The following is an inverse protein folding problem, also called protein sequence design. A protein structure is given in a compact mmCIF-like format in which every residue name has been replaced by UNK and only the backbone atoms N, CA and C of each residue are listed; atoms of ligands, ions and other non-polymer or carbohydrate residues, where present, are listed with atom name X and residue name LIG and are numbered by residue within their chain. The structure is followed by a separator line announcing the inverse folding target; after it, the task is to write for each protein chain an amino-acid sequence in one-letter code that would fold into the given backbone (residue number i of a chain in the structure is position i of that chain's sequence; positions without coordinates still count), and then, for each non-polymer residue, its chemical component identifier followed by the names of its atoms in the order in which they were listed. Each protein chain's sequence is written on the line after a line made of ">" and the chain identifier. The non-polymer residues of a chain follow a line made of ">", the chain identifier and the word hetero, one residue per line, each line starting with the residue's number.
data_IF_815821665824
#
_entry.id   IF_815821665824
#
_cell.length_a   1.000
_cell.length_b   1.000
_cell.length_c   1.000
_cell.angle_alpha   90.00
_cell.angle_beta   90.00
_cell.angle_gamma   90.00
#
_symmetry.space_group_name_H-M   'P 1'
#
loop_
_entity.id
_entity.type
_entity.pdbx_description
1 polymer ?
#
# COMPACT_ATOMS: atom_id res chain seq x y z
N UNK A 1 -13.73 26.87 18.64
CA UNK A 1 -13.58 27.08 17.57
C UNK A 1 -12.21 27.27 17.53
N UNK A 2 -10.88 26.35 17.22
CA UNK A 2 -9.17 26.44 17.80
C UNK A 2 -8.98 26.80 16.46
N UNK A 3 -7.99 27.76 15.99
CA UNK A 3 -7.75 28.28 15.04
C UNK A 3 -8.69 28.63 13.59
N UNK A 4 -9.90 29.19 14.03
CA UNK A 4 -10.76 28.94 13.21
C UNK A 4 -11.58 28.21 12.60
N UNK A 5 -11.49 26.80 13.07
CA UNK A 5 -11.76 25.76 12.39
C UNK A 5 -12.86 24.58 13.54
N UNK A 6 -13.91 24.32 13.37
CA UNK A 6 -14.58 23.41 14.45
C UNK A 6 -13.90 22.27 14.49
N UNK A 7 -13.76 21.87 15.96
CA UNK A 7 -13.01 21.27 16.43
C UNK A 7 -13.33 19.73 16.41
N UNK A 8 -14.37 19.28 15.79
CA UNK A 8 -14.22 18.08 15.36
C UNK A 8 -13.43 17.71 14.23
N UNK A 9 -12.76 18.74 13.21
CA UNK A 9 -11.65 18.60 12.59
C UNK A 9 -10.53 17.77 13.05
N UNK A 10 -10.10 18.51 14.22
CA UNK A 10 -8.79 17.67 14.50
C UNK A 10 -8.79 16.10 14.98
N UNK A 11 -10.05 15.55 15.17
CA UNK A 11 -10.46 14.45 15.83
C UNK A 11 -10.56 13.82 14.68
N UNK A 12 -10.32 13.74 13.58
CA UNK A 12 -10.52 13.09 12.25
C UNK A 12 -9.07 13.64 11.03
N UNK A 13 -8.32 14.80 11.77
CA UNK A 13 -6.95 14.64 11.34
C UNK A 13 -6.28 13.82 11.98
N UNK A 14 -5.96 13.39 12.99
CA UNK A 14 -5.72 12.63 14.14
C UNK A 14 -5.77 11.22 13.85
N UNK A 15 -7.09 10.80 13.88
CA UNK A 15 -7.39 9.60 13.29
C UNK A 15 -6.94 9.12 11.86
N UNK A 16 -6.71 9.87 10.78
CA UNK A 16 -6.21 10.27 9.65
C UNK A 16 -4.47 9.55 9.42
N UNK A 17 -4.19 10.52 10.28
CA UNK A 17 -2.30 10.11 10.84
C UNK A 17 -2.33 8.99 11.17
N UNK A 18 -2.68 8.56 12.33
CA UNK A 18 -2.54 7.77 12.99
C UNK A 18 -2.80 6.36 12.17
N UNK A 19 -4.06 6.36 11.49
CA UNK A 19 -4.63 4.89 10.58
C UNK A 19 -3.47 5.23 9.23
N UNK A 20 -2.83 6.35 8.75
CA UNK A 20 -1.88 6.11 8.03
C UNK A 20 -0.43 5.91 8.03
N UNK A 21 -0.15 6.29 9.31
CA UNK A 21 1.22 5.40 10.12
C UNK A 21 1.06 4.02 10.36
N UNK A 22 -0.30 3.34 10.36
CA UNK A 22 -0.76 2.18 10.86
C UNK A 22 -0.62 1.08 9.49
N UNK A 23 -0.77 1.86 8.67
CA UNK A 23 -1.27 1.07 7.60
C UNK A 23 -0.19 0.99 6.19
N UNK A 24 0.94 2.26 6.39
CA UNK A 24 1.92 2.20 6.11
C UNK A 24 3.21 1.52 6.45
N UNK A 25 3.39 1.60 8.37
CA UNK A 25 4.08 1.59 8.77
C UNK A 25 4.29 -0.71 8.48
N UNK A 26 2.67 -1.29 8.95
CA UNK A 26 2.77 -2.72 8.64
C UNK A 26 3.21 -3.17 7.50
N UNK A 27 2.87 -2.39 6.30
CA UNK A 27 2.90 -2.46 4.84
C UNK A 27 4.49 -2.88 4.48
N UNK A 28 5.46 -1.97 5.08
CA UNK A 28 6.34 -1.52 4.74
C UNK A 28 7.66 -3.12 4.93
N UNK A 29 6.95 -3.35 6.26
CA UNK A 29 7.96 -4.69 7.07
C UNK A 29 7.53 -5.82 6.68
N UNK A 30 6.17 -5.74 6.02
CA UNK A 30 5.28 -6.95 5.36
C UNK A 30 5.91 -8.11 4.60
N UNK A 31 6.67 -7.85 3.47
CA UNK A 31 6.96 -8.43 2.60
C UNK A 31 8.58 -9.34 3.14
N UNK A 32 9.04 -8.74 4.32
CA UNK A 32 10.37 -9.18 4.94
C UNK A 32 9.74 -10.29 6.06
N UNK A 33 8.74 -9.36 6.82
CA UNK A 33 7.86 -10.70 7.97
C UNK A 33 7.44 -12.45 6.67
N UNK A 34 7.31 -12.16 5.55
CA UNK A 34 6.73 -13.46 4.72
C UNK A 34 7.90 -14.18 4.65
N UNK A 35 8.70 -13.52 3.82
CA UNK A 35 9.98 -14.03 3.59
C UNK A 35 11.21 -14.45 5.35
N UNK A 36 11.25 -13.99 5.85
CA UNK A 36 12.00 -13.87 7.07
C UNK A 36 11.48 -15.13 8.14
N UNK A 37 10.18 -14.49 8.42
CA UNK A 37 9.39 -15.15 9.31
C UNK A 37 8.91 -16.04 9.15
N UNK A 38 7.92 -16.20 8.26
CA UNK A 38 7.38 -17.06 7.62
C UNK A 38 8.38 -18.32 6.79
N UNK A 39 9.09 -17.66 6.42
CA UNK A 39 10.03 -18.96 5.73
C UNK A 39 9.34 -18.83 4.32
N UNK A 40 8.59 -18.19 3.70
CA UNK A 40 8.70 -18.32 2.11
C UNK A 40 9.31 -17.41 1.02
N UNK A 41 9.68 -18.53 0.17
CA UNK A 41 9.95 -18.07 -1.22
C UNK A 41 9.77 -16.39 -1.12
N UNK A 42 10.48 -15.63 -2.51
CA UNK A 42 10.38 -14.75 -2.63
C UNK A 42 9.14 -14.14 -3.84
N UNK A 43 8.85 -15.07 -4.65
CA UNK A 43 7.74 -15.05 -5.55
C UNK A 43 6.39 -15.12 -4.65
N UNK A 44 6.21 -16.16 -3.86
CA UNK A 44 5.30 -16.55 -2.74
C UNK A 44 4.93 -15.10 -1.73
N UNK A 45 6.12 -14.53 -1.21
CA UNK A 45 5.86 -13.74 -0.58
C UNK A 45 5.76 -12.46 -1.55
N UNK A 46 6.09 -11.75 -2.61
CA UNK A 46 5.50 -10.89 -3.38
C UNK A 46 4.13 -11.45 -3.73
N UNK A 47 3.55 -12.89 -4.36
CA UNK A 47 2.08 -12.83 -4.71
C UNK A 47 1.31 -12.17 -3.39
N UNK A 48 1.60 -13.19 -2.20
CA UNK A 48 0.53 -12.72 -1.26
C UNK A 48 0.31 -11.12 -0.74
N UNK A 49 1.31 -10.34 -1.05
CA UNK A 49 1.86 -9.00 -0.73
C UNK A 49 0.68 -8.27 -1.56
N UNK A 50 0.80 -8.59 -2.48
CA UNK A 50 -0.06 -7.86 -3.76
C UNK A 50 -1.45 -8.16 -3.46
N UNK A 51 -1.73 -9.49 -3.30
CA UNK A 51 -3.01 -9.93 -3.27
C UNK A 51 -3.85 -9.23 -1.84
N UNK A 52 -2.89 -8.67 -0.67
CA UNK A 52 -3.23 -8.21 0.13
C UNK A 52 -3.99 -6.68 -0.30
N UNK A 53 -2.52 -6.31 -1.18
CA UNK A 53 -3.03 -4.45 -1.47
C UNK A 53 -4.10 -4.36 -2.94
N UNK A 54 -4.61 -5.75 -3.40
CA UNK A 54 -5.48 -5.56 -4.21
C UNK A 54 -6.79 -5.55 -3.50
N UNK A 55 -6.81 -6.84 -2.24
CA UNK A 55 -7.89 -6.70 -1.78
C UNK A 55 -8.26 -5.18 -0.64
N UNK A 56 -7.31 -4.30 -0.16
CA UNK A 56 -7.38 -3.21 0.50
C UNK A 56 -7.76 -2.23 -0.56
N UNK A 57 -7.66 -2.48 -2.01
CA UNK A 57 -8.16 -1.14 -3.17
C UNK A 57 -9.57 -2.01 -3.68
N UNK A 58 -9.36 -3.20 -3.50
CA UNK A 58 -11.41 -3.49 -3.97
C UNK A 58 -12.48 -3.55 -2.71
N UNK A 59 -12.24 -3.76 -1.74
CA UNK A 59 -12.97 -3.28 -0.61
C UNK A 59 -13.75 -2.40 -0.17
N UNK A 60 -13.00 -0.63 -0.72
CA UNK A 60 -13.48 0.17 -0.99
C UNK A 60 -14.86 0.47 -1.26
N UNK A 61 -14.78 -0.69 -2.29
CA UNK A 61 -16.50 -0.70 -3.06
C UNK A 61 -17.66 -1.22 -2.38
N UNK A 62 -17.35 -2.26 -1.29
CA UNK A 62 -17.84 -2.71 0.01
C UNK A 62 -18.51 -1.62 1.01
N UNK A 63 -17.53 -0.89 0.97
CA UNK A 63 -17.51 0.24 2.17
C UNK A 63 -18.39 1.62 1.83
N UNK A 64 -17.67 1.78 0.54
CA UNK A 64 -18.60 2.91 -0.07
C UNK A 64 -20.20 2.35 -0.32
N UNK A 65 -20.80 1.10 -0.77
CA UNK A 65 -22.02 0.13 -0.34
C UNK A 65 -22.91 0.32 0.59
N UNK A 66 -21.86 0.00 1.74
CA UNK A 66 -22.54 0.05 3.20
C UNK A 66 -22.59 1.07 3.69
N UNK A 67 -22.16 2.14 3.82
CA UNK A 67 -22.03 3.88 4.31
C UNK A 67 -22.86 4.25 3.23
N UNK A 68 -23.41 4.16 2.24
CA UNK A 68 -24.34 5.12 1.16
C UNK A 68 -25.81 4.19 1.33
N UNK A 69 -25.73 2.85 1.79
CA UNK A 69 -27.02 2.34 1.85
C UNK A 69 -27.49 2.27 3.42
N UNK A 70 -26.78 1.75 4.28
CA UNK A 70 -27.50 1.34 5.25
C UNK A 70 -26.68 1.67 6.21
N UNK A 71 -25.55 1.96 6.68
CA UNK A 71 -25.24 2.53 8.69
C UNK A 71 -25.10 3.55 8.23
N UNK A 72 -24.48 4.26 6.96
CA UNK A 72 -24.20 5.88 6.89
C UNK A 72 -22.95 5.88 7.59
N UNK A 73 -22.00 7.20 6.71
CA UNK A 73 -20.28 7.23 6.74
C UNK A 73 -20.08 7.06 7.75
N UNK A 74 -20.12 7.87 9.22
CA UNK A 74 -19.82 7.44 10.31
C UNK A 74 -20.07 6.47 10.94
N UNK A 75 -21.20 5.25 11.39
CA UNK A 75 -21.15 4.08 11.36
C UNK A 75 -20.57 3.44 11.06
N UNK A 76 -20.27 3.02 9.40
CA UNK A 76 -19.55 2.37 8.79
C UNK A 76 -17.98 2.81 8.98
N UNK A 77 -17.59 3.72 9.27
CA UNK A 77 -16.03 4.73 9.56
C UNK A 77 -15.78 3.47 11.28
N UNK A 78 -16.70 3.40 12.13
CA UNK A 78 -16.09 3.19 13.62
C UNK A 78 -16.55 1.76 12.86
N UNK A 79 -17.61 1.22 12.73
CA UNK A 79 -17.44 -0.41 12.66
C UNK A 79 -16.47 -1.46 11.74
N UNK A 80 -15.86 -0.68 11.10
CA UNK A 80 -14.91 -1.10 10.11
C UNK A 80 -13.24 -1.02 10.86
N UNK A 81 -13.39 0.26 11.79
CA UNK A 81 -12.18 0.52 11.99
C UNK A 81 -12.28 -0.43 13.19
N UNK A 82 -13.06 -0.51 13.95
CA UNK A 82 -12.92 -2.57 14.69
C UNK A 82 -12.35 -2.90 14.36
N UNK A 83 -13.04 -3.85 13.08
CA UNK A 83 -12.64 -4.66 12.01
C UNK A 83 -10.92 -4.71 11.93
N UNK A 84 -10.80 -3.25 11.85
CA UNK A 84 -9.53 -3.01 11.27
C UNK A 84 -7.89 -3.66 12.51
N UNK A 85 -8.65 -2.62 14.08
CA UNK A 85 -8.20 -2.56 15.21
C UNK A 85 -7.64 -4.33 15.60
N UNK A 86 -8.55 -4.72 15.29
CA UNK A 86 -8.56 -6.66 15.08
C UNK A 86 -7.75 -7.08 14.70
N UNK A 87 -7.96 -7.19 13.04
CA UNK A 87 -7.10 -7.48 12.20
C UNK A 87 -5.45 -7.22 12.76
N UNK A 88 -5.40 -6.31 12.79
CA UNK A 88 -3.61 -5.55 13.50
C UNK A 88 -3.23 -6.63 14.76
N UNK A 89 -4.57 -6.72 15.48
CA UNK A 89 -3.79 -7.43 16.76
C UNK A 89 -3.98 -8.85 16.34
N UNK A 90 -4.11 -9.33 15.54
CA UNK A 90 -4.12 -10.81 15.51
C UNK A 90 -2.78 -10.47 14.61
N UNK A 91 -2.40 -10.09 13.73
CA UNK A 91 -1.12 -9.55 13.25
C UNK A 91 -0.15 -9.69 14.13
N UNK A 92 -0.31 -9.05 14.91
CA UNK A 92 0.70 -8.39 16.52
C UNK A 92 1.21 -9.54 17.02
N UNK A 93 -0.06 -10.91 17.23
CA UNK A 93 0.36 -11.90 17.76
C UNK A 93 0.67 -12.55 17.23
N UNK A 94 0.49 -12.82 15.65
CA UNK A 94 0.80 -14.27 14.97
C UNK A 94 2.50 -13.76 14.83
N UNK A 95 3.38 -12.60 15.24
CA UNK A 95 4.36 -12.38 15.12
C UNK A 95 4.62 -12.94 16.07
N UNK A 96 4.74 -13.20 17.34
CA UNK A 96 4.88 -13.74 18.72
C UNK A 96 5.94 -14.99 18.27
N UNK A 97 7.05 -15.70 18.31
CA UNK A 97 7.58 -16.61 18.21
C UNK A 97 7.01 -17.21 19.76
N UNK A 98 7.06 -17.13 20.35
CA UNK A 98 7.05 -17.70 21.96
C UNK A 98 5.85 -18.58 21.79
N UNK A 99 4.97 -17.95 20.81
CA UNK A 99 3.60 -18.21 20.74
C UNK A 99 3.08 -19.92 20.67
N UNK A 100 4.19 -20.01 20.05
CA UNK A 100 4.55 -21.82 19.87
C UNK A 100 5.56 -22.36 19.74
N UNK A 101 7.02 -21.70 19.82
CA UNK A 101 8.18 -21.94 20.48
C UNK A 101 8.28 -22.81 21.98
N UNK A 102 7.68 -24.30 21.91
CA UNK A 102 7.77 -24.99 23.48
C UNK A 102 9.50 -25.47 23.67
N UNK A 103 10.29 -25.33 22.94
CA UNK A 103 11.58 -25.99 22.83
C UNK A 103 12.22 -24.67 23.19
N UNK A 104 11.89 -23.47 22.88
CA UNK A 104 13.07 -22.43 23.38
C UNK A 104 14.21 -22.33 22.37
N UNK A 105 14.20 -22.41 21.23
CA UNK A 105 14.83 -22.39 20.14
C UNK A 105 14.98 -20.83 19.33
N UNK A 106 13.61 -20.24 19.61
CA UNK A 106 14.00 -18.50 19.29
C UNK A 106 13.22 -19.01 17.50
N UNK A 107 12.82 -20.18 17.35
CA UNK A 107 11.95 -20.80 16.16
C UNK A 107 10.73 -21.70 16.35
N UNK A 108 9.43 -20.96 15.46
CA UNK A 108 8.22 -21.01 15.91
C UNK A 108 8.18 -22.79 15.72
N UNK A 109 8.19 -23.50 16.65
CA UNK A 109 7.93 -24.98 15.88
C UNK A 109 6.96 -25.40 15.55
N UNK A 110 5.33 -24.35 14.97
CA UNK A 110 4.17 -24.91 14.22
C UNK A 110 4.33 -23.95 13.50
N UNK A 111 4.64 -23.66 12.86
CA UNK A 111 4.63 -22.81 11.72
C UNK A 111 3.06 -21.94 10.95
N UNK A 112 2.52 -22.92 10.80
CA UNK A 112 1.47 -23.41 10.22
C UNK A 112 0.29 -21.90 11.01
N UNK A 113 0.25 -22.10 12.48
CA UNK A 113 -0.43 -21.10 13.47
C UNK A 113 -0.47 -19.71 12.95
N UNK A 114 0.82 -19.39 12.71
CA UNK A 114 1.41 -18.13 12.47
C UNK A 114 1.13 -17.94 10.89
N UNK A 115 0.61 -18.35 10.17
CA UNK A 115 0.47 -18.70 8.84
C UNK A 115 -1.37 -18.20 9.05
N UNK A 116 -1.74 -19.22 9.56
CA UNK A 116 -3.53 -19.12 9.63
C UNK A 116 -4.04 -17.62 9.99
N UNK A 117 -3.22 -17.89 11.33
CA UNK A 117 -3.39 -16.38 12.03
C UNK A 117 -3.36 -14.85 11.30
N UNK A 118 -1.88 -14.99 10.66
CA UNK A 118 -1.45 -13.88 9.69
C UNK A 118 -2.26 -13.60 8.58
N UNK A 119 -2.91 -14.73 8.04
CA UNK A 119 -4.00 -14.71 6.76
C UNK A 119 -4.89 -14.03 7.49
N UNK A 120 -5.61 -14.53 8.84
CA UNK A 120 -7.18 -13.98 8.84
C UNK A 120 -6.95 -12.38 9.49
N UNK A 121 -5.78 -12.37 10.08
CA UNK A 121 -5.36 -10.93 10.33
C UNK A 121 -5.45 -9.94 9.00
N UNK A 122 -4.55 -10.03 7.79
CA UNK A 122 -3.99 -9.54 6.34
C UNK A 122 -5.71 -9.53 5.87
N UNK A 123 -6.36 -10.78 6.09
CA UNK A 123 -8.00 -10.28 4.79
C UNK A 123 -8.80 -9.44 6.15
N UNK A 124 -9.11 -9.33 7.33
CA UNK A 124 -9.71 -8.18 8.46
C UNK A 124 -9.17 -6.87 8.57
N UNK A 125 -7.52 -6.79 8.32
CA UNK A 125 -7.29 -5.39 7.50
C UNK A 125 -7.77 -4.83 6.30
N UNK A 126 -7.77 -5.76 5.27
CA UNK A 126 -7.89 -5.64 4.32
C UNK A 126 -9.51 -5.34 4.27
N UNK A 127 -10.03 -5.20 4.68
CA UNK A 127 -11.45 -5.18 5.05
C UNK A 127 -12.05 -3.76 5.66
N UNK A 128 -11.35 -3.71 6.71
CA UNK A 128 -11.38 -2.86 7.42
C UNK A 128 -10.85 -1.25 6.88
N UNK A 129 -9.24 -1.48 6.57
CA UNK A 129 -8.31 -0.46 5.88
C UNK A 129 -9.60 0.15 4.49
N UNK A 130 -9.56 -0.78 3.30
CA UNK A 130 -10.31 -0.70 2.53
C UNK A 130 -12.12 0.21 2.11
N UNK A 131 -12.56 -0.94 3.45
CA UNK A 131 -13.78 0.07 3.49
C UNK A 131 -14.18 1.33 4.39
N UNK A 132 -12.95 1.93 5.37
CA UNK A 132 -13.00 3.45 5.61
C UNK A 132 -12.25 3.95 4.53
N UNK A 133 -11.80 3.94 3.64
CA UNK A 133 -10.88 4.99 2.72
C UNK A 133 -11.97 5.80 1.83
N UNK A 134 -13.42 5.31 1.51
CA UNK A 134 -13.93 5.91 0.92
C UNK A 134 -14.73 7.24 1.80
N UNK A 135 -15.07 6.48 2.61
CA UNK A 135 -15.77 7.24 3.79
C UNK A 135 -15.18 8.50 4.63
N UNK A 136 -13.89 8.26 5.06
CA UNK A 136 -13.40 8.90 6.25
C UNK A 136 -13.37 10.26 5.08
N UNK A 137 -12.88 10.43 4.26
CA UNK A 137 -12.24 11.67 3.18
C UNK A 137 -13.62 12.69 3.14
N UNK A 138 -14.75 11.79 2.70
CA UNK A 138 -15.76 12.39 2.04
C UNK A 138 -16.81 12.67 3.63
N UNK A 139 -16.69 12.34 4.86
CA UNK A 139 -17.16 12.44 6.22
C UNK A 139 -16.17 13.57 6.69
N UNK A 140 -15.06 14.18 5.97
CA UNK A 140 -14.17 14.82 6.57
C UNK A 140 -14.58 16.49 5.44
N UNK A 141 -15.13 16.20 4.35
CA UNK A 141 -15.70 17.30 3.71
C UNK A 141 -16.94 17.25 3.99
N UNK A 142 -17.64 16.85 4.82
CA UNK A 142 -19.24 16.89 5.08
C UNK A 142 -19.14 17.85 6.53
N UNK A 143 -18.34 18.05 7.06
CA UNK A 143 -17.72 19.07 8.19
C UNK A 143 -18.13 20.37 8.00
N UNK A 144 -18.02 20.88 6.33
CA UNK A 144 -17.99 21.97 6.21
C UNK A 144 -19.32 22.58 5.41
N UNK A 145 -19.81 23.11 5.57
CA UNK A 145 -20.91 24.03 5.39
C UNK A 145 -20.45 24.75 3.67
N UNK A 146 -21.80 24.82 2.30
CA UNK A 146 -21.70 25.21 1.46
C UNK A 146 -20.69 26.74 1.20
N UNK A 147 -20.90 27.56 2.10
CA UNK A 147 -20.15 28.82 2.08
C UNK A 147 -18.92 28.80 2.47
N UNK A 148 -18.33 27.84 3.14
CA UNK A 148 -16.83 27.44 3.82
C UNK A 148 -15.75 26.80 3.00
N UNK A 149 -15.92 27.08 1.47
CA UNK A 149 -15.34 26.48 0.69
C UNK A 149 -13.61 26.77 0.85
N UNK A 150 -13.05 28.17 1.09
CA UNK A 150 -11.74 28.30 1.24
C UNK A 150 -11.30 27.27 2.60
N UNK A 151 -12.26 27.10 3.70
CA UNK A 151 -11.53 26.21 4.77
C UNK A 151 -11.49 25.07 4.47
N UNK A 152 -12.81 24.58 3.79
CA UNK A 152 -13.08 23.35 3.14
C UNK A 152 -11.60 22.75 2.19
N UNK A 153 -10.99 23.84 1.19
CA UNK A 153 -9.85 23.23 0.63
C UNK A 153 -8.69 23.62 1.35
N UNK A 154 -8.65 24.33 2.41
CA UNK A 154 -7.43 24.39 3.39
C UNK A 154 -7.29 22.74 3.97
N UNK A 155 -8.67 22.17 4.56
CA UNK A 155 -8.81 21.28 5.53
C UNK A 155 -7.84 19.79 4.62
N UNK A 156 -8.35 19.40 3.38
CA UNK A 156 -7.76 18.63 1.92
C UNK A 156 -6.26 19.09 2.05
N UNK A 157 -5.83 20.20 2.30
CA UNK A 157 -4.70 20.29 2.43
C UNK A 157 -3.75 19.87 3.27
N UNK A 158 -3.97 20.30 4.73
CA UNK A 158 -3.61 19.50 5.76
C UNK A 158 -3.77 18.36 5.97
N UNK A 159 -4.87 17.99 5.55
CA UNK A 159 -5.57 15.96 5.23
C UNK A 159 -4.14 15.43 4.49
N UNK A 160 -3.88 15.88 3.64
CA UNK A 160 -2.86 15.28 2.54
C UNK A 160 -1.54 15.57 3.24
N UNK A 161 -1.02 16.56 3.83
CA UNK A 161 0.18 16.65 4.60
C UNK A 161 -0.37 15.77 5.90
N UNK A 162 -1.17 15.24 6.56
CA UNK A 162 -1.20 14.20 7.53
C UNK A 162 -0.90 12.91 6.69
N UNK A 163 -1.40 12.31 5.67
CA UNK A 163 -1.40 11.56 4.95
C UNK A 163 0.39 11.14 4.86
N UNK A 164 1.30 11.77 4.16
CA UNK A 164 2.66 12.00 3.94
C UNK A 164 3.50 12.03 5.01
N UNK A 165 2.90 12.55 6.05
CA UNK A 165 3.68 12.44 7.29
C UNK A 165 3.59 11.36 8.37
N UNK A 166 2.28 10.49 7.92
CA UNK A 166 1.73 9.44 8.67
C UNK A 166 2.77 8.14 7.84
N UNK A 167 2.81 8.48 6.47
CA UNK A 167 3.46 7.49 5.71
C UNK A 167 4.89 7.98 5.63
N UNK A 168 5.48 9.17 5.91
CA UNK A 168 7.29 9.21 6.22
C UNK A 168 7.23 8.40 7.73
N UNK A 169 6.80 8.73 8.69
CA UNK A 169 7.32 8.33 10.05
C UNK A 169 7.33 6.94 10.17
N UNK A 170 6.25 6.62 9.61
CA UNK A 170 6.08 5.29 9.73
C UNK A 170 7.01 4.50 8.80
N UNK A 171 7.16 4.41 7.57
CA UNK A 171 8.58 3.69 6.78
C UNK A 171 9.33 4.46 7.40
N UNK A 172 10.30 4.93 8.36
CA UNK A 172 11.17 5.35 9.16
C UNK A 172 11.42 4.25 10.52
N UNK A 173 10.03 4.47 11.45
CA UNK A 173 10.18 4.45 12.63
C UNK A 173 10.37 2.55 12.85
N UNK A 174 8.71 1.96 12.12
CA UNK A 174 8.47 0.44 11.97
C UNK A 174 9.54 -0.37 11.49
N UNK A 175 10.57 -0.31 10.50
CA UNK A 175 11.92 -0.61 10.27
C UNK A 175 12.41 -0.65 11.11
N UNK A 176 12.86 0.42 12.36
CA UNK A 176 13.32 0.60 13.15
C UNK A 176 13.24 -0.44 14.22
N UNK A 177 11.64 -0.46 14.69
CA UNK A 177 11.47 -1.40 15.48
C UNK A 177 11.75 -2.90 15.16
N UNK A 178 11.76 -3.01 13.65
CA UNK A 178 11.70 -4.28 13.14
C UNK A 178 13.33 -4.78 13.68
N UNK A 179 13.88 -3.99 13.32
CA UNK A 179 15.31 -4.39 13.29
C UNK A 179 15.86 -4.39 14.79
N UNK A 180 14.95 -4.24 15.89
CA UNK A 180 15.59 -4.23 17.48
C UNK A 180 15.36 -6.01 17.51
N UNK A 181 16.40 -6.09 18.60
CA UNK A 181 16.34 -7.63 19.11
C UNK A 181 15.50 -7.24 20.14
N UNK A 182 14.02 -8.40 19.78
CA UNK A 182 13.21 -8.61 21.15
C UNK A 182 12.85 -10.07 20.86
N UNK A 183 12.69 -11.03 22.19
CA UNK A 183 12.06 -12.11 22.64
C UNK A 183 12.28 -12.77 24.21
N UNK A 184 11.46 -13.21 24.66
CA UNK A 184 11.64 -13.45 26.15
C UNK A 184 12.48 -14.06 26.27
N UNK A 185 12.63 -15.49 25.39
CA UNK A 185 13.57 -16.83 25.67
C UNK A 185 15.03 -16.37 24.55
N UNK A 186 15.13 -16.11 23.55
CA UNK A 186 15.47 -15.84 22.35
C UNK A 186 15.56 -14.72 21.80
N UNK A 187 16.51 -13.89 21.29
CA UNK A 187 16.55 -12.66 20.43
C UNK A 187 17.12 -12.95 19.19
N UNK A 188 15.86 -12.37 18.84
CA UNK A 188 15.42 -12.57 17.42
C UNK A 188 15.06 -11.11 17.09
N UNK A 189 14.81 -10.80 15.13
CA UNK A 189 14.05 -9.71 14.92
C UNK A 189 13.07 -9.25 15.63
N UNK A 190 12.46 -7.95 15.64
CA UNK A 190 11.12 -7.64 16.48
C UNK A 190 10.03 -7.63 15.92
N UNK A 191 9.80 -8.44 15.20
CA UNK A 191 8.09 -8.48 14.11
C UNK A 191 7.00 -8.04 15.28
N UNK A 192 7.01 -8.31 16.69
CA UNK A 192 5.43 -8.06 17.65
C UNK A 192 5.84 -6.56 17.90
N UNK A 193 6.93 -5.63 17.59
CA UNK A 193 6.80 -4.91 17.82
C UNK A 193 6.31 -3.70 17.06
N UNK A 194 7.06 -4.46 15.56
CA UNK A 194 6.83 -3.60 14.00
C UNK A 194 5.36 -4.00 13.92
N UNK A 195 4.79 -4.60 14.48
CA UNK A 195 3.11 -4.77 14.13
C UNK A 195 2.22 -4.26 15.18
N UNK A 196 2.80 -4.52 16.39
CA UNK A 196 2.38 -3.68 17.73
C UNK A 196 2.40 -2.31 17.60
N UNK A 197 2.87 -1.47 17.40
CA UNK A 197 2.78 -0.14 17.99
C UNK A 197 2.08 0.46 16.60
N UNK A 198 1.76 -0.20 15.31
CA UNK A 198 0.97 0.13 14.62
C UNK A 198 -0.75 -0.05 14.85
N UNK A 199 -0.62 -1.47 15.24
CA UNK A 199 -1.91 -1.67 16.11
C UNK A 199 -2.52 -1.26 17.03
N UNK A 200 -1.52 -0.79 18.19
CA UNK A 200 -2.02 0.18 19.26
C UNK A 200 -2.38 1.73 18.73
N UNK A 201 -1.67 2.50 17.82
CA UNK A 201 -2.05 3.78 16.74
C UNK A 201 -3.06 3.48 16.37
N UNK A 202 -3.60 2.33 15.89
CA UNK A 202 -4.82 2.02 15.44
C UNK A 202 -5.96 2.21 16.14
N UNK A 203 -5.85 1.44 17.21
CA UNK A 203 -7.13 1.44 18.14
C UNK A 203 -7.01 2.68 18.96
N UNK A 204 -5.77 4.07 18.92
CA UNK A 204 -5.83 4.83 19.57
C UNK A 204 -6.73 5.77 18.08
N UNK A 205 -6.03 5.58 16.97
CA UNK A 205 -7.41 6.97 15.98
C UNK A 205 -8.69 6.12 16.23
N UNK A 206 -9.10 5.05 16.42
CA UNK A 206 -10.66 4.63 16.56
C UNK A 206 -11.40 5.62 18.28
N UNK A 207 -10.33 5.54 19.08
CA UNK A 207 -10.94 6.12 20.24
C UNK A 207 -11.26 7.31 20.01
N UNK A 208 -9.78 8.39 19.44
CA UNK A 208 -10.11 9.86 19.12
C UNK A 208 -11.28 9.82 18.13
N UNK A 209 -11.26 8.98 17.18
CA UNK A 209 -12.65 9.15 16.54
C UNK A 209 -13.98 9.61 17.08
N UNK A 210 -13.98 7.78 18.04
CA UNK A 210 -15.52 8.26 18.79
C UNK A 210 -15.64 9.16 19.92
N UNK A 211 -14.11 9.88 20.20
CA UNK A 211 -14.49 10.82 21.23
C UNK A 211 -15.18 12.18 20.57
N UNK A 212 -14.81 12.32 19.56
CA UNK A 212 -15.42 13.19 18.66
C UNK A 212 -16.98 12.57 18.20
N UNK A 213 -17.38 11.82 18.25
CA UNK A 213 -18.77 11.76 17.80
C UNK A 213 -19.98 12.76 18.07
N UNK A 214 -19.76 13.14 19.29
CA UNK A 214 -20.38 14.23 20.18
C UNK A 214 -20.70 15.57 18.67
N UNK A 215 -19.55 16.08 18.50
CA UNK A 215 -19.38 17.39 17.53
C UNK A 215 -19.31 17.07 16.29
N UNK A 216 -19.32 15.69 15.31
CA UNK A 216 -19.89 15.48 14.06
C UNK A 216 -21.04 15.74 13.77
N UNK A 217 -21.05 16.55 11.92
CA UNK A 217 -22.64 16.29 11.52
C UNK A 217 -22.33 15.14 10.87
N UNK A 218 -23.80 14.42 10.81
CA UNK A 218 -23.61 12.80 10.33
C UNK A 218 -24.96 13.33 9.75
N UNK A 219 -24.43 12.85 8.12
CA UNK A 219 -25.59 13.01 7.32
C UNK A 219 -26.30 11.65 7.14
N UNK A 220 -27.52 11.94 6.58
CA UNK A 220 -28.31 10.73 6.47
C UNK A 220 -27.80 9.98 4.67
N UNK A 221 -27.75 8.72 4.85
CA UNK A 221 -27.74 7.84 3.62
C UNK A 221 -28.24 8.41 2.25
N UNK A 222 -27.73 8.69 1.21
CA UNK A 222 -28.63 9.24 0.06
C UNK A 222 -28.99 8.26 -0.79
N UNK A 223 -28.70 7.27 -0.21
CA UNK A 223 -28.99 5.87 -1.69
C UNK A 223 -28.10 5.72 -2.50
N UNK A 224 -27.60 4.64 -3.19
CA UNK A 224 -26.62 4.13 -3.86
C UNK A 224 -26.72 3.89 -5.45
N UNK A 225 -25.54 5.35 -5.82
CA UNK A 225 -25.31 5.52 -7.03
C UNK A 225 -24.87 4.66 -8.25
N UNK A 226 -24.21 3.97 -7.30
CA UNK A 226 -23.39 2.47 -8.40
C UNK A 226 -24.65 1.50 -9.02
N UNK A 227 -25.92 1.87 -7.67
CA UNK A 227 -26.50 0.62 -8.19
C UNK A 227 -27.18 1.25 -9.24
N UNK A 228 -27.49 2.08 -9.16
CA UNK A 228 -28.31 2.71 -10.29
C UNK A 228 -27.79 3.31 -11.57
N UNK A 229 -26.63 3.50 -11.35
CA UNK A 229 -25.89 3.49 -13.03
C UNK A 229 -25.56 1.75 -13.60
N UNK A 230 -25.79 1.07 -12.40
CA UNK A 230 -24.81 -0.40 -13.04
C UNK A 230 -27.04 -1.38 -13.61
N UNK A 231 -27.44 -0.88 -12.91
CA UNK A 231 -29.09 -0.87 -13.66
C UNK A 231 -29.25 -0.01 -14.83
N UNK A 232 -29.25 1.43 -14.91
CA UNK A 232 -29.18 2.09 -16.28
C UNK A 232 -28.44 1.47 -17.37
N UNK A 233 -27.26 1.05 -17.11
CA UNK A 233 -26.17 0.21 -18.46
C UNK A 233 -26.95 -1.22 -18.93
N UNK A 234 -27.44 -2.01 -17.86
CA UNK A 234 -27.91 -3.37 -17.95
C UNK A 234 -29.26 -2.81 -18.65
N UNK A 235 -30.12 -2.00 -18.00
CA UNK A 235 -31.21 -1.62 -19.02
C UNK A 235 -31.10 -1.62 -20.19
N UNK A 236 -29.84 -0.39 -20.95
CA UNK A 236 -29.78 -0.10 -21.98
C UNK A 236 -28.88 -0.91 -22.80
N UNK A 237 -28.78 -1.67 -22.29
CA UNK A 237 -28.21 -3.22 -23.12
C UNK A 237 -28.90 -4.07 -22.94
N UNK A 238 -30.09 -4.37 -22.22
CA UNK A 238 -31.30 -5.53 -22.38
C UNK A 238 -32.34 -4.71 -23.45
N UNK A 239 -32.43 -3.11 -23.67
CA UNK A 239 -33.31 -2.76 -24.31
C UNK A 239 -32.45 -2.55 -25.71
N UNK A 240 -31.30 -2.21 -26.26
CA UNK A 240 -31.20 -2.45 -26.78
C UNK A 240 -30.84 -3.97 -27.97
N UNK A 241 -30.88 -5.20 -26.82
CA UNK A 241 -30.94 -6.26 -27.73
C UNK A 241 -32.54 -6.42 -28.58
N UNK A 242 -33.19 -5.96 -27.26
CA UNK A 242 -35.43 -6.24 -27.86
C UNK A 242 -35.18 -5.43 -29.02
N UNK A 243 -34.04 -4.45 -29.26
CA UNK A 243 -35.07 -3.16 -30.19
C UNK A 243 -33.90 -3.17 -31.45
N UNK A 244 -33.20 -4.67 -31.57
CA UNK A 244 -32.28 -4.67 -32.66
C UNK A 244 -33.01 -4.48 -34.41
N UNK A 245 -34.21 -5.00 -34.40
CA UNK A 245 -34.86 -4.51 -35.47
C UNK A 245 -34.73 -3.58 -36.12
N UNK A 246 -34.77 -3.32 -37.89
CA UNK A 246 -34.35 -2.28 -38.69
C UNK A 246 -35.64 -1.30 -38.40
N UNK A 247 -36.85 -1.72 -37.21
CA UNK A 247 -38.19 -0.85 -37.54
C UNK A 247 -37.66 0.94 -36.41
N UNK A 248 -36.74 0.42 -35.87
CA UNK A 248 -36.79 1.59 -34.82
C UNK A 248 -35.25 2.43 -35.17
N UNK A 249 -35.39 3.59 -35.39
CA UNK A 249 -34.49 4.69 -35.35
C UNK A 249 -33.55 4.71 -34.44
N UNK A 250 -32.07 4.96 -35.35
CA UNK A 250 -30.87 4.50 -34.39
C UNK A 250 -30.61 5.62 -33.76
N UNK A 251 -30.55 5.26 -32.33
CA UNK A 251 -29.94 6.79 -31.41
C UNK A 251 -28.61 6.77 -31.77
N UNK A 252 -27.77 8.14 -31.38
CA UNK A 252 -26.72 8.27 -31.26
C UNK A 252 -25.71 7.31 -30.82
N UNK A 253 -26.08 7.55 -29.46
CA UNK A 253 -25.48 6.53 -28.00
C UNK A 253 -26.44 5.60 -27.63
N UNK A 254 -25.80 4.15 -27.48
CA UNK A 254 -26.19 3.14 -26.81
C UNK A 254 -26.39 2.81 -25.40
N UNK A 255 -26.24 4.14 -24.93
CA UNK A 255 -26.63 4.05 -23.27
C UNK A 255 -28.13 4.83 -23.61
N UNK A 256 -28.47 5.95 -24.56
CA UNK A 256 -29.91 6.40 -25.09
C UNK A 256 -31.01 5.57 -24.51
N UNK A 257 -31.30 4.39 -24.98
CA UNK A 257 -31.57 2.96 -24.82
C UNK A 257 -32.65 3.27 -23.19
N UNK A 258 -31.44 3.69 -22.43
CA UNK A 258 -32.39 3.97 -21.21
C UNK A 258 -32.99 5.24 -20.63
N UNK A 259 -33.85 6.19 -22.01
CA UNK A 259 -34.05 7.20 -22.30
C UNK A 259 -35.77 7.14 -21.40
N UNK A 260 -36.19 5.81 -21.74
CA UNK A 260 -37.24 5.27 -21.59
C UNK A 260 -37.98 5.09 -20.13
N UNK A 261 -36.57 4.72 -19.04
CA UNK A 261 -36.51 4.22 -17.59
C UNK A 261 -35.87 5.73 -16.55
N UNK A 262 -34.94 6.06 -17.35
CA UNK A 262 -34.12 6.80 -16.80
C UNK A 262 -33.81 8.36 -17.31
N UNK A 263 -33.94 9.13 -15.96
CA UNK A 263 -33.08 10.37 -16.17
C UNK A 263 -32.09 10.66 -17.50
N UNK A 264 -32.88 11.57 -17.98
CA UNK A 264 -31.49 12.40 -19.24
C UNK A 264 -30.02 12.88 -18.36
N UNK A 265 -30.46 13.50 -17.04
CA UNK A 265 -28.97 13.74 -16.53
C UNK A 265 -28.24 12.50 -16.18
N UNK A 266 -29.13 11.44 -15.41
CA UNK A 266 -28.38 10.29 -14.98
C UNK A 266 -27.77 9.67 -16.34
N UNK A 267 -28.46 9.45 -17.39
CA UNK A 267 -27.96 8.79 -18.79
C UNK A 267 -26.54 9.47 -19.06
N UNK A 268 -26.66 10.55 -19.04
CA UNK A 268 -25.69 11.49 -19.53
C UNK A 268 -24.19 12.10 -18.98
N UNK A 269 -24.59 11.60 -17.44
CA UNK A 269 -23.73 11.51 -16.13
C UNK A 269 -22.81 10.05 -16.57
N UNK A 270 -23.62 9.05 -16.59
CA UNK A 270 -22.98 7.52 -17.12
C UNK A 270 -22.16 7.34 -18.21
N UNK A 271 -22.56 7.99 -19.38
CA UNK A 271 -21.63 8.61 -20.31
C UNK A 271 -19.96 8.75 -20.70
N UNK A 272 -20.55 10.42 -19.34
CA UNK A 272 -18.86 10.50 -19.05
C UNK A 272 -17.95 9.79 -18.02
N UNK A 273 -18.91 9.26 -17.32
CA UNK A 273 -17.99 8.26 -16.59
C UNK A 273 -17.76 7.16 -17.26
N UNK A 274 -18.20 6.73 -18.16
CA UNK A 274 -17.82 5.63 -19.41
C UNK A 274 -16.56 6.23 -19.82
N UNK A 275 -16.52 7.53 -20.53
CA UNK A 275 -15.49 8.19 -21.07
C UNK A 275 -14.00 8.21 -20.09
N UNK A 276 -14.12 8.51 -18.82
CA UNK A 276 -13.43 8.82 -17.88
C UNK A 276 -12.49 7.24 -17.41
N UNK A 277 -13.68 5.92 -17.62
CA UNK A 277 -13.42 4.85 -17.41
C UNK A 277 -12.41 4.10 -18.38
N UNK A 278 -12.71 4.49 -19.52
CA UNK A 278 -11.79 3.99 -20.83
C UNK A 278 -10.65 4.84 -20.90
N UNK A 279 -10.39 6.22 -20.69
CA UNK A 279 -9.51 6.96 -20.31
C UNK A 279 -8.06 6.49 -19.44
N UNK A 280 -8.93 5.76 -18.40
CA UNK A 280 -8.08 4.67 -17.58
C UNK A 280 -7.53 3.36 -17.47
N UNK A 281 -8.28 3.11 -18.44
CA UNK A 281 -7.39 1.50 -18.67
C UNK A 281 -6.19 1.43 -18.96
N UNK A 282 -5.39 2.29 -19.23
CA UNK A 282 -3.50 2.38 -19.08
C UNK A 282 -3.46 2.15 -17.74
N UNK A 283 -4.28 2.71 -16.54
CA UNK A 283 -3.47 3.11 -15.71
C UNK A 283 -3.27 1.87 -14.74
N UNK A 284 -3.78 0.46 -14.89
CA UNK A 284 -3.36 -0.32 -13.27
C UNK A 284 -1.98 -0.75 -14.23
N UNK A 285 -1.32 -0.55 -15.32
CA UNK A 285 0.17 -0.97 -16.02
C UNK A 285 1.47 0.17 -14.69
N UNK A 286 0.81 1.30 -14.40
CA UNK A 286 1.48 2.40 -13.89
C UNK A 286 1.23 1.46 -12.44
N UNK A 287 0.09 1.08 -11.70
CA UNK A 287 -0.16 0.80 -10.41
C UNK A 287 0.87 -0.84 -10.29
N UNK A 288 0.93 -1.43 -11.42
CA UNK A 288 1.44 -2.88 -11.26
C UNK A 288 3.08 -2.33 -11.03
N UNK A 289 3.90 -1.60 -11.49
CA UNK A 289 5.06 -1.13 -11.24
C UNK A 289 4.99 -0.27 -10.62
N UNK A 290 4.16 0.84 -9.69
CA UNK A 290 4.61 1.79 -8.19
C UNK A 290 4.37 0.57 -6.97
N UNK A 291 3.91 -0.26 -6.81
CA UNK A 291 3.39 -1.09 -5.99
C UNK A 291 4.50 -1.90 -5.91
N UNK A 292 5.35 -2.01 -6.58
CA UNK A 292 6.19 -3.49 -6.91
C UNK A 292 7.27 -2.39 -5.50
N UNK A 293 7.78 -1.25 -5.34
CA UNK A 293 8.51 -0.55 -4.57
C UNK A 293 8.57 -1.26 -2.96
N UNK A 294 7.40 -1.70 -2.42
CA UNK A 294 7.50 -2.36 -1.09
C UNK A 294 7.50 -3.73 -1.13
N UNK A 295 7.48 -4.58 -2.65
CA UNK A 295 7.71 -5.66 -2.41
C UNK A 295 9.12 -6.43 -3.28
N UNK A 296 8.79 -6.03 -4.72
CA UNK A 296 10.24 -6.73 -5.38
C UNK A 296 11.47 -5.79 -4.60
N UNK A 297 11.44 -4.45 -5.21
CA UNK A 297 12.13 -3.72 -4.59
C UNK A 297 13.04 -3.36 -3.08
N UNK A 298 11.93 -3.90 -2.07
CA UNK A 298 12.56 -4.30 -0.71
C UNK A 298 13.14 -5.52 -0.60
N UNK A 299 13.38 -6.64 -1.56
CA UNK A 299 13.35 -7.47 -1.60
C UNK A 299 15.28 -7.53 -2.62
N UNK A 300 15.25 -7.05 -3.15
CA UNK A 300 16.38 -6.43 -3.82
C UNK A 300 17.19 -5.76 -3.42
N UNK A 301 16.75 -4.74 -2.27
CA UNK A 301 17.40 -4.12 -1.46
C UNK A 301 18.09 -4.89 -0.40
N UNK A 302 17.84 -6.30 0.17
CA UNK A 302 18.41 -7.29 1.00
C UNK A 302 19.62 -7.85 0.59
N UNK A 303 20.16 -7.92 -0.96
CA UNK A 303 21.16 -8.35 -1.47
C UNK A 303 22.07 -7.12 -1.60
N UNK A 304 21.56 -5.65 -1.26
CA UNK A 304 22.71 -4.64 -1.04
C UNK A 304 23.51 -4.63 0.30
N UNK A 305 24.23 -4.07 0.46
CA UNK A 305 24.99 -3.13 0.96
C UNK A 305 24.02 -2.00 1.34
N UNK A 306 23.40 -1.89 2.99
CA UNK A 306 22.78 -1.15 3.63
C UNK A 306 23.56 0.02 4.58
N UNK A 307 24.66 0.04 4.44
CA UNK A 307 25.82 0.56 5.07
C UNK A 307 26.10 1.90 4.92
N UNK A 308 25.69 3.11 5.54
CA UNK A 308 26.03 4.17 4.76
C UNK A 308 27.16 5.40 6.14
N UNK A 309 27.89 4.32 6.19
CA UNK A 309 29.23 4.42 7.27
C UNK A 309 28.95 4.39 8.60
N UNK A 310 27.68 5.87 8.76
CA UNK A 310 27.73 6.14 10.39
C UNK A 310 25.87 5.74 10.91
N UNK A 311 25.42 5.16 9.41
CA UNK A 311 23.70 4.60 9.71
C UNK A 311 23.85 3.42 8.82
N UNK A 312 23.05 2.84 9.48
CA UNK A 312 23.07 1.06 8.65
C UNK A 312 21.61 1.41 8.36
N UNK A 313 20.54 1.74 6.85
CA UNK A 313 19.67 1.60 6.73
C UNK A 313 19.15 0.27 6.58
N UNK A 314 18.05 0.09 6.85
CA UNK A 314 17.43 -1.57 6.67
C UNK A 314 16.74 -1.27 5.13
N UNK A 315 16.77 -2.79 4.48
CA UNK A 315 16.38 -2.83 3.20
C UNK A 315 14.43 -2.08 2.86
N UNK A 316 13.96 -2.23 3.72
CA UNK A 316 12.51 -1.76 3.99
C UNK A 316 12.06 -0.50 4.15
N UNK A 317 13.61 0.25 4.60
CA UNK A 317 13.25 1.78 5.08
C UNK A 317 13.70 2.75 3.40
N UNK A 318 13.89 1.72 2.13
CA UNK A 318 13.95 2.71 0.67
C UNK A 318 12.57 2.75 0.35
N UNK A 319 11.39 2.91 1.16
CA UNK A 319 9.67 3.10 1.38
C UNK A 319 10.09 4.19 1.36
N UNK A 320 11.16 4.61 2.19
CA UNK A 320 10.54 6.18 3.29
C UNK A 320 11.04 7.33 2.13
N UNK A 321 11.90 6.97 0.94
CA UNK A 321 12.29 8.18 0.11
C UNK A 321 10.96 8.20 -0.99
N UNK A 322 9.63 7.95 -1.01
CA UNK A 322 9.31 8.10 -1.85
C UNK A 322 7.73 9.45 -0.98
N UNK A 323 7.73 9.49 0.12
CA UNK A 323 6.93 10.39 0.99
C UNK A 323 7.65 11.63 0.78
N UNK A 324 9.12 11.73 1.00
CA UNK A 324 10.26 12.26 1.30
C UNK A 324 9.86 13.03 -0.52
N UNK A 325 10.15 12.44 -1.43
CA UNK A 325 10.15 12.94 -3.09
C UNK A 325 8.80 13.42 -3.16
N UNK A 326 7.87 12.98 -2.63
CA UNK A 326 6.39 13.80 -2.72
C UNK A 326 6.14 14.86 -2.32
N UNK A 327 7.08 15.22 -0.68
CA UNK A 327 6.37 16.41 0.03
C UNK A 327 7.73 17.30 -1.15
N UNK A 328 8.68 17.41 -1.55
CA UNK A 328 9.86 17.98 -2.16
C UNK A 328 9.39 18.25 -3.67
N UNK A 329 9.17 17.06 -4.48
CA UNK A 329 8.74 17.12 -6.34
C UNK A 329 7.40 17.93 -6.08
N UNK A 330 6.37 17.51 -5.08
CA UNK A 330 4.98 18.34 -5.25
C UNK A 330 5.19 20.10 -5.41
N UNK A 331 5.76 21.10 -4.24
CA UNK A 331 5.79 22.32 -4.49
C UNK A 331 6.71 22.30 -5.72
N UNK A 332 7.74 21.62 -6.27
CA UNK A 332 8.97 22.24 -7.15
C UNK A 332 8.41 21.86 -8.27
N UNK A 333 7.70 20.66 -8.75
CA UNK A 333 6.45 20.61 -9.80
C UNK A 333 5.42 21.91 -10.19
N UNK A 334 5.16 22.39 -9.10
CA UNK A 334 3.90 23.34 -9.43
C UNK A 334 4.45 24.63 -8.81
N UNK A 335 5.69 25.17 -8.47
CA UNK A 335 5.83 26.38 -8.23
C UNK A 335 7.17 27.04 -9.51
N UNK A 336 7.73 25.67 -9.92
CA UNK A 336 9.14 25.85 -10.60
C UNK A 336 8.79 25.28 -11.97
N UNK A 337 8.36 23.74 -12.04
CA UNK A 337 8.41 22.87 -13.68
C UNK A 337 7.60 23.27 -14.10
N UNK A 338 6.15 23.78 -13.83
CA UNK A 338 4.74 23.99 -14.64
C UNK A 338 4.89 25.29 -14.92
N UNK A 339 5.45 26.63 -14.36
CA UNK A 339 5.64 27.84 -14.80
C UNK A 339 6.58 28.23 -15.43
N UNK A 340 7.68 27.16 -15.86
CA UNK A 340 8.88 27.13 -16.82
C UNK A 340 8.74 26.20 -18.33
N UNK A 341 7.54 25.91 -17.98
CA UNK A 341 6.63 24.85 -19.05
C UNK A 341 5.74 26.03 -19.50
N UNK A 342 5.02 26.73 -19.02
CA UNK A 342 3.78 27.63 -19.06
C UNK A 342 4.68 28.99 -20.17
N UNK A 343 6.10 29.21 -19.45
CA UNK A 343 7.08 30.58 -20.24
C UNK A 343 7.31 29.71 -21.37
N UNK A 344 7.63 28.66 -21.98
CA UNK A 344 7.94 28.04 -23.06
C UNK A 344 6.37 27.70 -24.24
N UNK A 345 5.69 28.73 -23.76
CA UNK A 345 4.38 28.56 -24.26
C UNK A 345 3.70 26.30 -24.65
N UNK A 346 4.55 25.89 -23.64
CA UNK A 346 3.78 24.64 -24.16
C UNK A 346 2.46 24.20 -23.16
N UNK A 347 1.18 23.99 -23.32
CA UNK A 347 -0.05 23.70 -22.78
C UNK A 347 0.19 22.39 -22.18
N UNK A 348 0.84 22.30 -20.90
CA UNK A 348 0.98 20.89 -20.53
C UNK A 348 -1.13 19.88 -20.09
N UNK A 349 -1.25 19.53 -20.92
CA UNK A 349 -2.56 19.30 -20.56
C UNK A 349 -2.65 17.89 -19.63
N UNK A 350 -3.73 17.46 -18.69
CA UNK A 350 -3.34 16.74 -17.65
C UNK A 350 -3.54 15.18 -18.68
N UNK A 351 -3.92 14.71 -19.29
CA UNK A 351 -3.51 13.59 -20.02
C UNK A 351 -1.49 13.67 -20.65
N UNK A 352 -1.08 14.83 -20.94
CA UNK A 352 0.50 14.98 -20.99
C UNK A 352 1.08 14.20 -20.17
N UNK A 353 0.57 14.99 -18.57
CA UNK A 353 0.97 14.53 -17.46
C UNK A 353 1.24 12.86 -17.37
N UNK A 354 0.03 12.34 -17.54
CA UNK A 354 -0.32 10.83 -17.04
C UNK A 354 0.90 10.27 -18.44
N UNK A 355 0.86 10.63 -19.61
CA UNK A 355 1.59 9.77 -20.47
C UNK A 355 3.34 10.16 -19.87
N UNK A 356 3.88 11.27 -19.65
CA UNK A 356 5.16 11.48 -19.09
C UNK A 356 5.75 10.82 -18.03
N UNK A 357 4.52 10.35 -17.12
CA UNK A 357 4.52 9.86 -15.49
C UNK A 357 4.75 8.68 -16.23
N UNK A 358 3.96 7.24 -17.24
CA UNK A 358 4.09 6.40 -17.26
C UNK A 358 5.61 6.18 -17.60
N UNK A 359 5.69 7.40 -18.86
CA UNK A 359 7.01 6.77 -19.25
C UNK A 359 8.33 7.22 -18.63
N UNK A 360 7.99 8.25 -17.10
CA UNK A 360 9.03 8.10 -16.36
C UNK A 360 9.31 6.77 -14.85
N UNK A 361 7.72 6.03 -15.03
CA UNK A 361 7.71 4.94 -14.44
C UNK A 361 8.48 3.64 -15.08
N UNK A 362 8.52 3.57 -16.37
CA UNK A 362 9.31 2.56 -17.49
C UNK A 362 10.30 2.84 -17.09
N UNK A 363 11.30 4.16 -17.14
CA UNK A 363 12.21 4.27 -16.99
C UNK A 363 12.88 4.12 -15.51
N UNK A 364 12.28 4.16 -14.86
CA UNK A 364 12.69 3.80 -13.41
C UNK A 364 12.83 1.99 -13.09
N UNK A 365 12.04 1.21 -13.94
CA UNK A 365 12.36 0.25 -14.13
C UNK A 365 13.18 -0.66 -15.16
N UNK A 366 13.83 0.25 -15.96
CA UNK A 366 14.70 0.08 -16.68
C UNK A 366 16.15 0.52 -15.77
N UNK A 367 15.61 1.51 -14.72
CA UNK A 367 17.44 1.75 -13.64
C UNK A 367 17.43 0.88 -13.07
N UNK A 368 16.36 0.22 -12.16
CA UNK A 368 16.07 -0.94 -11.29
C UNK A 368 16.69 -2.28 -11.65
N UNK A 369 16.30 -2.54 -13.13
CA UNK A 369 17.35 -3.75 -13.65
C UNK A 369 18.62 -3.79 -13.69
N UNK A 370 18.96 -2.55 -14.53
CA UNK A 370 20.83 -2.42 -14.28
C UNK A 370 21.20 -2.22 -13.03
N UNK A 371 20.68 -1.86 -12.05
CA UNK A 371 20.69 -2.53 -10.73
C UNK A 371 20.87 -3.68 -10.35
N UNK A 372 20.01 -4.36 -10.63
CA UNK A 372 20.06 -5.95 -10.51
C UNK A 372 20.88 -6.56 -11.49
N UNK A 373 21.32 -6.04 -12.79
CA UNK A 373 22.77 -6.69 -12.77
C UNK A 373 23.91 -6.30 -12.60
N UNK A 374 23.99 -5.60 -11.78
CA UNK A 374 25.07 -5.00 -11.08
C UNK A 374 25.36 -5.81 -10.13
N UNK A 375 23.95 -6.03 -8.99
CA UNK A 375 24.14 -7.30 -8.05
C UNK A 375 24.22 -8.51 -8.08
N UNK A 376 23.74 -9.03 -9.26
CA UNK A 376 23.91 -10.55 -9.66
C UNK A 376 25.78 -10.29 -9.98
N UNK A 377 26.68 -9.82 -10.35
CA UNK A 377 28.14 -9.60 -10.28
C UNK A 377 28.59 -9.89 -9.01
N UNK A 378 28.07 -9.45 -8.11
CA UNK A 378 28.28 -9.51 -6.70
C UNK A 378 27.82 -10.71 -6.25
N UNK A 379 26.84 -11.55 -6.00
CA UNK A 379 26.07 -12.58 -5.78
C UNK A 379 27.16 -13.71 -6.27
N UNK A 380 27.26 -14.56 -5.02
CA UNK A 380 28.19 -15.74 -5.11
C UNK A 380 27.04 -16.73 -6.26
N UNK A 381 27.62 -17.63 -7.32
CA UNK A 381 27.11 -18.23 -8.69
C UNK A 381 26.98 -19.56 -7.89
N UNK A 382 25.58 -19.73 -7.62
CA UNK A 382 24.93 -21.11 -7.12
C UNK A 382 25.10 -21.89 -7.92
N UNK A 383 25.74 -23.10 -7.27
CA UNK A 383 25.70 -24.43 -8.06
C UNK A 383 24.61 -24.80 -8.87
N UNK A 384 24.21 -25.39 -10.57
CA UNK A 384 23.37 -25.80 -10.83
C UNK A 384 23.10 -27.08 -10.40
N UNK A 385 21.90 -27.50 -10.79
CA UNK A 385 20.84 -28.64 -10.40
C UNK A 385 22.34 -30.19 -10.49
N UNK A 386 22.63 -30.88 -9.87
CA UNK A 386 23.57 -31.83 -9.87
C UNK A 386 24.91 -31.48 -9.46
N UNK A 387 25.27 -30.16 -9.38
CA UNK A 387 26.46 -29.63 -9.01
C UNK A 387 26.75 -29.70 -7.47
N UNK A 388 27.35 -29.78 -6.74
CA UNK A 388 27.85 -28.77 -5.17
C UNK A 388 29.01 -28.11 -5.41
N UNK A 389 28.96 -26.90 -5.11
CA UNK A 389 29.82 -26.06 -4.86
C UNK A 389 30.48 -25.84 -3.45
N UNK A 390 31.66 -26.14 -2.97
CA UNK A 390 32.41 -25.90 -2.01
C UNK A 390 33.40 -24.79 -1.71
N UNK A 391 32.85 -23.47 -0.99
CA UNK A 391 33.50 -22.26 -0.82
C UNK A 391 34.64 -22.58 0.48
N UNK A 392 35.91 -22.56 0.44
CA UNK A 392 36.74 -22.35 1.72
C UNK A 392 37.26 -21.04 1.39
N UNK A 393 36.94 -20.40 2.51
CA UNK A 393 37.59 -19.38 3.04
C UNK A 393 38.99 -19.36 4.48
N UNK A 394 39.74 -18.70 3.58
CA UNK A 394 40.88 -18.73 4.85
C UNK A 394 40.77 -17.62 5.31
N UNK A 395 40.44 -17.22 6.61
CA UNK A 395 40.80 -16.16 7.64
C UNK A 395 41.73 -15.69 8.21
N UNK A 396 42.78 -17.01 8.18
CA UNK A 396 44.14 -16.55 8.74
C UNK A 396 45.16 -16.05 8.19
N UNK A 397 46.41 -15.34 8.35
CA UNK A 397 47.31 -14.84 8.09
C UNK A 397 48.25 -15.62 7.07
N UNK A 398 48.12 -16.77 7.25
CA UNK A 398 49.04 -17.85 6.75
C UNK A 398 48.14 -18.93 5.67
N UNK A 399 48.39 -19.32 4.40
CA UNK A 399 48.38 -20.09 3.87
C UNK A 399 47.51 -21.54 4.11
N UNK A 400 46.45 -21.64 3.39
CA UNK A 400 45.85 -23.53 3.89
C UNK A 400 45.52 -24.14 3.09
N UNK A 401 46.04 -25.25 2.92
CA UNK A 401 45.80 -26.54 1.77
C UNK A 401 44.52 -27.37 2.14
N UNK A 402 44.16 -27.55 1.04
CA UNK A 402 42.48 -28.21 1.13
C UNK A 402 42.43 -29.70 0.37
N UNK A 403 42.81 -30.69 0.88
CA UNK A 403 42.80 -32.13 -0.10
C UNK A 403 41.47 -33.24 -0.43
N UNK A 404 41.05 -32.97 -1.23
CA UNK A 404 39.71 -33.69 -1.72
C UNK A 404 40.29 -35.00 -2.54
N UNK A 405 39.54 -36.19 -1.59
CA UNK A 405 39.49 -37.63 -2.26
C UNK A 405 38.39 -38.14 -2.93
N UNK A 406 38.76 -39.12 -4.17
CA UNK A 406 39.39 -40.15 -3.91
C UNK A 406 40.76 -39.86 -5.09
N UNK A 407 40.61 -38.94 -5.90
CA UNK A 407 41.40 -38.27 -6.58
C UNK A 407 42.13 -37.10 -6.20
N UNK A 408 43.57 -37.01 -5.92
CA UNK A 408 43.84 -35.90 -4.58
C UNK A 408 44.40 -34.68 -5.88
N UNK A 409 42.91 -33.72 -5.89
CA UNK A 409 43.82 -32.61 -6.48
C UNK A 409 43.93 -31.64 -5.42
N UNK A 410 45.41 -31.15 -5.10
CA UNK A 410 45.99 -30.16 -4.10
C UNK A 410 45.32 -28.47 -4.30
N UNK A 411 44.54 -28.13 -3.76
CA UNK A 411 44.43 -26.87 -4.25
C UNK A 411 44.75 -25.86 -3.16
N UNK A 412 45.25 -24.51 -3.12
CA UNK A 412 46.13 -23.78 -2.17
C UNK A 412 45.83 -22.62 -2.12
N UNK A 413 44.86 -22.52 -1.04
CA UNK A 413 44.22 -21.18 -0.92
C UNK A 413 44.68 -19.91 -0.13
N UNK A 414 45.04 -18.95 -0.72
CA UNK A 414 45.81 -17.80 -0.58
C UNK A 414 44.53 -17.02 0.41
N UNK A 415 45.32 -16.31 1.06
CA UNK A 415 44.64 -15.32 2.57
C UNK A 415 44.10 -14.44 2.08
N UNK A 416 42.78 -14.16 1.92
CA UNK A 416 41.65 -13.51 2.07
C UNK A 416 42.40 -11.96 1.60
N UNK A 417 42.62 -11.17 0.68
CA UNK A 417 43.10 -9.56 0.59
C UNK A 417 41.78 -8.61 0.74
N UNK A 418 41.91 -8.20 1.45
CA UNK A 418 41.31 -6.67 1.77
C UNK A 418 40.35 -6.07 1.40
#
# INVERSE_FOLDING_TARGET
>A
SCFGYPLSIFFIIINEFCERFSYYGMRAVLVLYFKYFLQWDDNLSTAIYHTFVALCYLTPILGALIADSWLGKFKTIVSLSIVYTIGQAVMAVSSINDLTDHNRDGTPDVVTVHVALSMIGLILIALGTGGIKPCVSAFGGDQFEDHQEKQRSRFFSIFYLSINAGSLLSTIITPILRAQECGIHSKQRCYPLAFGVPAALMAIALVVFIVGSGMYKKVKPQGNIMIQVSKCIGFAIKNRFRHRSKEFPKREHWLDWASEKYDKRLITQTKMVLKVLFLYIPLPMFWALFDQQGSRWTLQATTMDGNFGAIQIQPDQMQTVNPILIIIMVPVVDAVIYPLIKKCKINFTPLRKITVGMFLASLAFVAAALVQVQIDKTLPVFPAAGQSQLKILNLGTNSATVKFEPQIQDVTIEPLQS
#
